data_IF_011851259011
#
_entry.id   IF_011851259011
#
_cell.length_a   1.000
_cell.length_b   1.000
_cell.length_c   1.000
_cell.angle_alpha   90.00
_cell.angle_beta   90.00
_cell.angle_gamma   90.00
#
_symmetry.space_group_name_H-M   'P 1'
#
loop_
_entity.id
_entity.type
_entity.pdbx_description
1 polymer ?
#
# COMPACT_ATOMS: atom_id res chain seq x y z
N UNK A 1 -2.25 -7.01 -6.10
CA UNK A 1 -2.07 -5.96 -5.31
C UNK A 1 -2.92 -5.27 -5.76
N UNK A 2 -3.88 -4.57 -4.76
CA UNK A 2 -4.83 -3.64 -4.65
C UNK A 2 -4.92 -2.64 -3.59
N UNK A 3 -4.09 -1.80 -4.57
CA UNK A 3 -3.37 -0.28 -3.40
C UNK A 3 -4.32 0.50 -4.18
N UNK A 4 -4.97 1.19 -3.09
CA UNK A 4 -6.22 2.36 -3.52
C UNK A 4 -6.03 3.70 -2.62
N UNK A 5 -6.27 4.62 -3.88
CA UNK A 5 -6.45 6.15 -3.45
C UNK A 5 -7.77 6.01 -2.06
N UNK A 6 -7.19 7.10 -1.23
CA UNK A 6 -8.69 6.87 -0.97
C UNK A 6 -8.53 8.93 -0.50
N UNK A 7 -9.56 9.78 -1.07
CA UNK A 7 -9.56 11.19 -1.20
C UNK A 7 -8.31 11.39 -2.31
N UNK A 8 -7.84 12.58 -1.58
CA UNK A 8 -6.43 12.98 -1.70
C UNK A 8 -5.16 12.07 -1.76
N UNK A 9 -5.40 10.98 -0.51
CA UNK A 9 -4.03 10.30 0.15
C UNK A 9 -4.03 9.10 -0.69
N UNK A 10 -2.96 8.86 -1.29
CA UNK A 10 -2.27 7.76 -2.37
C UNK A 10 -1.23 7.26 -1.13
N UNK A 11 -1.76 5.88 -0.79
CA UNK A 11 -0.42 5.12 -0.23
C UNK A 11 0.58 4.79 -0.93
N UNK A 12 2.10 5.13 -0.04
CA UNK A 12 2.95 4.78 -0.25
C UNK A 12 3.71 3.44 -0.29
N UNK A 13 4.07 2.28 -1.00
CA UNK A 13 4.30 1.23 -0.61
C UNK A 13 5.72 1.17 -1.40
N UNK A 14 6.83 0.92 -0.35
CA UNK A 14 8.44 0.37 -0.95
C UNK A 14 7.97 -0.61 -2.08
N UNK A 15 8.88 -0.47 -2.90
CA UNK A 15 9.11 -1.53 -3.99
C UNK A 15 9.47 -3.28 -3.64
N UNK A 16 10.28 -3.01 -2.08
CA UNK A 16 10.36 -4.49 -1.70
C UNK A 16 9.67 -5.02 -0.37
N UNK A 17 8.01 -4.36 -0.75
CA UNK A 17 7.00 -4.76 0.25
C UNK A 17 6.65 -5.92 -0.38
N UNK A 18 6.01 -6.72 0.04
CA UNK A 18 5.26 -8.10 -0.33
C UNK A 18 3.38 -7.74 0.36
N UNK A 19 3.32 -7.76 -0.80
CA UNK A 19 1.56 -7.39 -0.25
C UNK A 19 0.61 -8.74 -0.79
N UNK A 20 -0.13 -9.51 0.41
CA UNK A 20 -0.39 -10.99 0.32
C UNK A 20 -1.31 -10.54 -0.81
N UNK A 21 -1.49 -12.04 -2.14
CA UNK A 21 -3.48 -11.74 -2.56
C UNK A 21 -4.93 -11.97 -1.48
N UNK A 22 -5.17 -11.13 -2.05
CA UNK A 22 -6.54 -10.23 -1.18
C UNK A 22 -5.87 -9.53 -0.25
N UNK A 23 -5.07 -8.97 0.49
CA UNK A 23 -4.48 -7.34 0.89
C UNK A 23 -5.10 -6.42 -0.15
N UNK A 24 -5.89 -5.06 0.92
CA UNK A 24 -6.15 -3.46 0.67
C UNK A 24 -5.38 -2.63 1.14
N UNK A 25 -4.99 -2.48 0.53
CA UNK A 25 -4.40 -0.83 1.33
C UNK A 25 -4.59 0.61 0.79
N UNK A 26 -5.34 1.36 1.79
CA UNK A 26 -6.19 2.18 1.34
C UNK A 26 -5.51 3.70 2.07
N UNK A 27 -5.65 4.64 1.52
CA UNK A 27 -6.08 6.09 2.11
C UNK A 27 -4.06 6.44 2.46
N UNK A 28 -3.87 6.75 3.06
CA UNK A 28 -2.95 7.63 4.23
C UNK A 28 -1.82 6.53 4.61
N UNK A 29 -1.45 5.77 3.90
CA UNK A 29 -0.32 4.27 4.67
C UNK A 29 0.70 4.53 3.90
N UNK A 30 1.73 4.15 4.86
CA UNK A 30 3.10 4.06 4.19
C UNK A 30 3.32 2.43 4.70
N UNK A 31 4.18 1.75 3.50
CA UNK A 31 4.40 0.47 3.40
C UNK A 31 6.21 0.55 3.30
N UNK A 32 6.86 0.33 4.44
CA UNK A 32 8.33 0.49 4.52
C UNK A 32 8.86 -0.86 3.91
N UNK A 33 10.16 -0.64 3.87
CA UNK A 33 10.91 -1.86 3.08
C UNK A 33 10.97 -2.89 4.09
N UNK A 34 10.59 -4.00 2.95
CA UNK A 34 10.74 -5.33 3.29
C UNK A 34 9.83 -5.77 4.05
N UNK A 35 8.43 -4.49 4.58
CA UNK A 35 7.09 -5.56 5.03
C UNK A 35 6.58 -6.32 4.17
#
# INVERSE_FOLDING_TARGET
>A
MSVYRFEEKTPRVHPTAFLAPGAFVVGEVEVGEGA
#
